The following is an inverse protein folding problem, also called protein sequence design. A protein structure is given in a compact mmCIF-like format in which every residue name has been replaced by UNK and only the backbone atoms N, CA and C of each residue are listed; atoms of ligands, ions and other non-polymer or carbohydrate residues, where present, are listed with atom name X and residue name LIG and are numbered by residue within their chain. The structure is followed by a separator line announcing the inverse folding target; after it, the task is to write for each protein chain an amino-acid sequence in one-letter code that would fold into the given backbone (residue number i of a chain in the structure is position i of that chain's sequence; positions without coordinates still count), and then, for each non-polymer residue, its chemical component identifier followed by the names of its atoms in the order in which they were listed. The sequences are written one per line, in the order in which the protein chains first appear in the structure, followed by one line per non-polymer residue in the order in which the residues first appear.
data_IF_983889519183
#
_entry.id   IF_983889519183
#
_cell.length_a   1.000
_cell.length_b   1.000
_cell.length_c   1.000
_cell.angle_alpha   90.00
_cell.angle_beta   90.00
_cell.angle_gamma   90.00
#
_symmetry.space_group_name_H-M   'P 1'
#
loop_
_entity.id
_entity.type
_entity.pdbx_description
1 polymer ?
#
# COMPACT_ATOMS: atom_id res chain seq x y z
N UNK A 1 16.42 -10.80 -39.02
CA UNK A 1 15.61 -9.96 -38.46
C UNK A 1 15.43 -10.05 -37.01
N UNK A 2 16.45 -9.38 -36.52
CA UNK A 2 16.17 -9.53 -34.96
C UNK A 2 15.24 -9.08 -34.22
N UNK A 3 14.77 -10.25 -33.38
CA UNK A 3 13.65 -9.36 -32.59
C UNK A 3 14.27 -8.99 -31.77
N UNK A 4 13.99 -7.83 -31.54
CA UNK A 4 13.77 -6.49 -30.39
C UNK A 4 13.22 -7.29 -28.81
N UNK A 5 14.92 -7.62 -28.26
CA UNK A 5 14.13 -8.19 -26.89
C UNK A 5 13.46 -7.08 -26.39
N UNK A 6 11.79 -7.08 -26.04
CA UNK A 6 11.05 -5.96 -25.43
C UNK A 6 11.83 -5.41 -23.81
N UNK A 7 11.70 -4.08 -24.45
CA UNK A 7 11.84 -3.53 -22.93
C UNK A 7 11.17 -3.57 -21.97
N UNK A 8 10.53 -4.62 -21.80
CA UNK A 8 9.78 -4.76 -20.74
C UNK A 8 10.26 -4.99 -18.85
N UNK A 9 9.55 -4.39 -18.45
CA UNK A 9 9.69 -4.55 -16.54
C UNK A 9 8.78 -4.27 -15.52
N UNK A 10 9.10 -4.86 -14.77
CA UNK A 10 7.84 -4.76 -13.45
C UNK A 10 7.68 -3.06 -12.95
N UNK A 11 6.52 -3.14 -12.34
CA UNK A 11 6.34 -1.36 -11.42
C UNK A 11 4.97 -2.05 -10.90
N UNK A 12 4.88 -0.58 -10.07
CA UNK A 12 3.92 -0.55 -9.01
C UNK A 12 2.72 0.34 -9.61
N UNK A 13 1.51 0.21 -9.63
CA UNK A 13 0.63 1.19 -9.74
C UNK A 13 0.51 2.30 -8.59
N UNK A 14 1.45 3.45 -9.12
CA UNK A 14 0.90 4.43 -7.39
C UNK A 14 0.16 5.63 -7.77
N UNK A 15 -0.52 5.26 -8.63
CA UNK A 15 -1.52 6.65 -8.70
C UNK A 15 -2.59 6.30 -10.05
N UNK A 16 -3.71 6.53 -9.95
CA UNK A 16 -4.61 6.69 -11.26
C UNK A 16 -5.29 8.39 -11.37
N UNK A 17 -4.71 8.51 -12.58
CA UNK A 17 -5.92 9.55 -13.78
C UNK A 17 -6.28 9.06 -14.79
N UNK A 18 -7.69 9.87 -14.15
CA UNK A 18 -8.48 9.57 -15.90
C UNK A 18 -8.33 7.95 -16.68
N UNK A 19 -7.74 8.40 -17.74
CA UNK A 19 -7.71 7.80 -18.95
C UNK A 19 -6.12 6.62 -18.68
N UNK A 20 -5.01 7.46 -17.84
CA UNK A 20 -3.43 7.28 -17.49
C UNK A 20 -3.77 6.73 -16.03
N UNK A 21 -2.56 5.61 -16.04
CA UNK A 21 -1.90 5.27 -14.78
C UNK A 21 -0.55 5.30 -14.46
N UNK A 22 -0.36 5.79 -13.30
CA UNK A 22 1.06 6.39 -12.65
C UNK A 22 2.11 4.96 -12.35
N UNK A 23 3.33 4.18 -12.81
CA UNK A 23 3.42 3.28 -12.86
C UNK A 23 4.62 3.53 -12.22
N UNK A 24 4.94 3.02 -10.92
CA UNK A 24 6.82 3.89 -10.42
C UNK A 24 7.51 2.38 -10.71
N UNK A 25 8.46 2.05 -11.60
CA UNK A 25 9.38 1.05 -11.72
C UNK A 25 10.87 0.96 -11.29
N UNK A 26 11.42 0.17 -10.86
CA UNK A 26 12.91 0.29 -10.01
C UNK A 26 14.05 0.29 -11.30
N UNK A 27 14.68 1.00 -11.67
CA UNK A 27 15.86 1.81 -12.58
C UNK A 27 16.75 0.48 -12.51
N UNK A 28 16.91 -0.44 -11.41
CA UNK A 28 18.02 -1.17 -11.95
C UNK A 28 17.39 -2.06 -12.46
N UNK A 29 16.51 -2.11 -13.15
CA UNK A 29 15.98 -3.38 -14.23
C UNK A 29 16.12 -3.04 -15.49
N UNK A 30 16.25 -2.04 -15.68
CA UNK A 30 16.19 -1.47 -16.85
C UNK A 30 17.57 -1.80 -17.72
N UNK A 31 17.70 -2.63 -18.79
CA UNK A 31 19.27 -2.62 -19.40
C UNK A 31 19.14 -1.61 -20.14
N UNK A 32 20.27 -1.28 -20.38
CA UNK A 32 20.46 0.07 -21.24
C UNK A 32 20.76 1.02 -20.63
N UNK A 33 21.03 1.77 -19.68
CA UNK A 33 21.28 2.90 -19.15
C UNK A 33 22.63 2.85 -18.64
N UNK A 34 23.90 3.27 -18.62
CA UNK A 34 25.16 3.38 -18.18
C UNK A 34 25.25 4.80 -17.24
N UNK A 35 24.87 4.75 -16.57
CA UNK A 35 24.95 6.37 -15.83
C UNK A 35 24.93 5.82 -14.36
N UNK A 36 25.88 6.51 -13.48
CA UNK A 36 26.09 6.72 -12.60
C UNK A 36 24.88 6.60 -11.33
N UNK A 37 25.62 5.69 -10.10
CA UNK A 37 25.13 5.06 -9.02
C UNK A 37 23.72 6.21 -8.57
N UNK A 38 22.45 5.91 -8.52
CA UNK A 38 21.57 6.06 -8.22
C UNK A 38 20.28 5.26 -8.47
N UNK A 39 19.77 4.69 -7.02
CA UNK A 39 18.66 3.87 -7.29
C UNK A 39 17.75 4.21 -7.05
N UNK A 40 16.65 5.90 -8.10
CA UNK A 40 15.99 6.06 -8.17
C UNK A 40 15.03 5.43 -8.80
N UNK A 41 13.85 5.45 -8.31
CA UNK A 41 11.96 4.82 -8.85
C UNK A 41 11.69 5.91 -9.88
N UNK A 42 11.61 5.33 -10.88
CA UNK A 42 10.97 6.24 -12.13
C UNK A 42 10.03 5.83 -12.13
N UNK A 43 8.67 7.29 -12.34
CA UNK A 43 7.46 7.11 -12.44
C UNK A 43 7.03 7.49 -13.60
N UNK A 44 6.22 6.80 -14.62
CA UNK A 44 6.15 6.99 -16.43
C UNK A 44 4.02 6.69 -15.91
N UNK A 45 4.26 7.66 -17.35
CA UNK A 45 2.52 7.54 -16.94
C UNK A 45 2.20 6.92 -18.63
N UNK A 46 1.34 5.59 -17.65
CA UNK A 46 0.98 4.50 -18.73
C UNK A 46 -0.42 4.29 -18.90
N UNK A 47 -0.71 3.95 -20.61
CA UNK A 47 -1.43 3.80 -20.41
C UNK A 47 -1.39 2.19 -20.77
N UNK A 48 -2.53 1.48 -21.08
CA UNK A 48 -3.40 -0.06 -20.58
C UNK A 48 -3.45 -0.46 -22.14
N UNK A 49 -2.98 -1.80 -22.56
CA UNK A 49 -3.43 -2.62 -23.73
C UNK A 49 -5.10 -2.40 -23.33
N UNK A 50 -5.77 -2.56 -25.26
CA UNK A 50 -6.83 -2.61 -25.23
C UNK A 50 -7.29 -4.10 -24.74
N UNK A 51 -6.38 -5.39 -24.66
CA UNK A 51 -7.00 -6.76 -24.54
C UNK A 51 -7.22 -6.44 -22.56
N UNK A 52 -6.89 -6.05 -21.67
CA UNK A 52 -6.71 -5.87 -20.15
C UNK A 52 -8.16 -5.32 -20.48
N UNK A 53 -8.36 -4.17 -21.18
CA UNK A 53 -10.15 -3.74 -21.46
C UNK A 53 -11.31 -4.76 -21.13
N UNK A 54 -10.56 -5.52 -22.44
CA UNK A 54 -11.65 -6.60 -23.15
C UNK A 54 -11.63 -7.31 -21.79
N UNK A 55 -10.74 -8.12 -21.04
CA UNK A 55 -10.62 -9.31 -19.97
C UNK A 55 -11.56 -8.28 -18.65
N UNK A 56 -12.13 -7.25 -18.30
CA UNK A 56 -12.98 -6.35 -17.38
C UNK A 56 -11.80 -6.11 -15.71
N UNK A 57 -10.54 -6.33 -16.37
CA UNK A 57 -9.67 -5.88 -15.09
C UNK A 57 -9.50 -4.59 -14.87
N UNK A 58 -9.87 -4.06 -13.73
CA UNK A 58 -9.64 -2.63 -13.22
C UNK A 58 -8.58 -2.91 -12.76
N UNK A 59 -7.63 -1.74 -13.06
CA UNK A 59 -6.20 -1.70 -12.52
C UNK A 59 -6.07 -0.25 -11.16
N UNK A 60 -5.89 -0.77 -10.03
CA UNK A 60 -5.91 -0.28 -8.84
C UNK A 60 -4.51 0.08 -8.76
N UNK A 61 -4.62 1.40 -7.25
CA UNK A 61 -3.33 1.61 -6.74
C UNK A 61 -2.92 0.36 -6.78
N UNK A 62 -1.37 -0.14 -6.30
CA UNK A 62 -0.91 -1.17 -5.54
C UNK A 62 -0.84 -2.67 -6.50
N UNK A 63 -1.81 -2.32 -7.56
CA UNK A 63 -1.18 -3.61 -8.27
C UNK A 63 0.26 -3.82 -9.29
N UNK A 64 0.84 -4.80 -9.30
CA UNK A 64 1.93 -5.08 -9.90
C UNK A 64 1.41 -5.86 -11.30
N UNK A 65 2.24 -4.71 -12.02
CA UNK A 65 2.24 -4.51 -13.86
C UNK A 65 3.39 -4.82 -14.38
N UNK A 66 3.49 -5.22 -15.71
CA UNK A 66 4.55 -5.61 -16.50
C UNK A 66 3.98 -4.37 -17.61
N UNK A 67 4.67 -3.36 -17.73
CA UNK A 67 5.18 -2.35 -18.28
C UNK A 67 6.24 -2.91 -19.83
N UNK A 68 5.98 -2.79 -20.72
CA UNK A 68 6.60 -2.58 -22.40
C UNK A 68 6.55 -1.10 -23.22
N UNK A 69 7.51 -0.86 -24.31
CA UNK A 69 7.51 0.23 -25.05
C UNK A 69 7.90 1.05 -24.47
N UNK A 70 8.76 1.48 -23.77
CA UNK A 70 9.14 2.24 -22.19
C UNK A 70 9.71 3.33 -22.96
N UNK A 71 9.38 4.56 -23.10
CA UNK A 71 9.83 5.71 -23.61
C UNK A 71 10.48 6.75 -22.50
N UNK A 72 11.48 6.45 -21.94
CA UNK A 72 12.41 6.95 -20.81
C UNK A 72 12.66 8.63 -20.50
N UNK A 73 12.10 9.16 -22.00
CA UNK A 73 12.79 10.46 -22.41
C UNK A 73 11.24 11.46 -22.02
N UNK A 74 10.19 10.53 -22.69
CA UNK A 74 8.94 11.32 -21.90
C UNK A 74 8.52 10.45 -20.76
N UNK A 75 8.93 9.86 -20.34
CA UNK A 75 8.72 8.82 -19.10
C UNK A 75 7.10 8.64 -19.47
N UNK A 76 6.94 8.02 -20.47
CA UNK A 76 5.62 6.81 -21.14
C UNK A 76 5.97 5.49 -21.39
N UNK A 77 4.84 4.58 -20.91
CA UNK A 77 4.84 3.12 -21.53
C UNK A 77 3.84 2.91 -21.47
N UNK A 78 3.10 1.35 -21.75
CA UNK A 78 2.04 0.46 -21.77
C UNK A 78 2.17 -0.66 -20.84
N UNK A 79 1.08 -0.86 -19.86
CA UNK A 79 0.71 -1.54 -19.32
C UNK A 79 0.23 -3.10 -20.06
N UNK A 80 1.12 -3.99 -20.48
CA UNK A 80 0.67 -5.30 -20.85
C UNK A 80 0.33 -6.55 -20.41
N UNK A 81 0.72 -6.59 -19.02
CA UNK A 81 0.29 -7.50 -17.87
C UNK A 81 -0.09 -6.95 -16.77
N UNK A 82 -1.09 -7.52 -16.00
CA UNK A 82 -1.19 -7.37 -14.33
C UNK A 82 -1.37 -8.62 -13.48
N UNK A 83 -0.02 -8.79 -12.23
CA UNK A 83 -0.15 -9.67 -11.69
C UNK A 83 -1.46 -10.02 -10.88
N UNK A 84 -1.65 -11.25 -11.23
CA UNK A 84 -2.49 -11.58 -9.85
C UNK A 84 -2.30 -10.91 -8.41
N UNK A 85 -3.21 -10.49 -7.74
CA UNK A 85 -3.08 -9.38 -6.29
C UNK A 85 -3.31 -10.78 -5.18
N UNK A 86 -2.29 -10.40 -3.88
CA UNK A 86 -2.15 -11.23 -2.89
C UNK A 86 -3.36 -10.83 -1.66
N UNK A 87 -3.70 -9.85 -1.85
CA UNK A 87 -4.51 -8.67 -1.31
C UNK A 87 -5.38 -7.73 -2.32
N UNK A 88 -6.63 -7.54 -1.52
CA UNK A 88 -7.36 -6.54 -2.01
C UNK A 88 -8.15 -5.80 -0.77
N UNK A 89 -7.78 -4.36 -0.80
CA UNK A 89 -8.64 -3.73 0.09
C UNK A 89 -9.63 -2.78 -0.67
N UNK A 90 -10.99 -3.28 -0.54
CA UNK A 90 -12.03 -2.28 -1.25
C UNK A 90 -11.88 -0.67 -1.26
N UNK A 91 -12.20 0.09 0.28
CA UNK A 91 -12.35 1.29 0.15
C UNK A 91 -11.29 1.66 1.53
N UNK A 92 -10.34 2.36 1.38
CA UNK A 92 -9.94 2.78 -0.21
C UNK A 92 -9.41 1.35 -1.12
N UNK A 93 -9.86 1.73 -2.20
CA UNK A 93 -9.32 0.83 -3.61
C UNK A 93 -8.01 0.56 -3.69
N UNK A 94 -6.94 -0.66 -3.05
CA UNK A 94 -5.55 -0.70 -3.15
C UNK A 94 -5.35 -2.53 -2.76
N UNK A 95 -4.14 -2.55 -3.88
CA UNK A 95 -4.33 -3.97 -3.49
C UNK A 95 -3.00 -4.00 -3.50
N UNK A 96 -2.46 -5.58 -2.94
CA UNK A 96 -0.94 -6.03 -2.33
C UNK A 96 -1.03 -5.40 -1.17
N UNK A 97 -1.57 -5.31 0.20
CA UNK A 97 -1.24 -4.45 0.90
C UNK A 97 -0.89 -5.89 2.21
N UNK A 98 -0.07 -5.48 2.63
CA UNK A 98 0.78 -6.21 3.64
C UNK A 98 0.33 -5.80 4.92
N UNK A 99 0.28 -4.81 5.24
CA UNK A 99 -0.04 -4.44 6.62
C UNK A 99 -1.37 -3.22 6.36
N UNK A 100 -2.42 -3.05 7.41
CA UNK A 100 -2.78 -2.56 7.77
C UNK A 100 -3.47 -1.64 9.27
N UNK A 101 -2.38 -0.20 8.93
CA UNK A 101 -2.45 0.63 10.37
C UNK A 101 -3.61 0.95 10.66
N UNK A 102 -4.70 0.20 11.63
CA UNK A 102 -5.59 1.02 12.03
C UNK A 102 -5.12 2.03 13.69
N UNK A 103 -5.38 2.90 13.45
CA UNK A 103 -5.18 4.02 13.96
C UNK A 103 -6.40 4.60 14.99
N UNK A 104 -6.69 4.47 15.68
CA UNK A 104 -7.74 4.80 17.02
C UNK A 104 -7.49 5.35 18.48
N UNK A 105 -8.27 6.33 18.65
CA UNK A 105 -7.90 7.54 19.78
C UNK A 105 -8.68 6.58 20.51
N UNK A 106 -7.62 6.66 22.49
CA UNK A 106 -8.65 6.12 23.31
C UNK A 106 -8.79 7.45 24.12
N UNK A 107 -8.61 8.44 23.41
CA UNK A 107 -10.08 9.83 23.99
C UNK A 107 -10.14 11.07 22.59
N UNK A 108 -11.24 11.79 22.73
CA UNK A 108 -11.36 12.44 21.79
C UNK A 108 -11.01 11.79 19.96
N UNK A 109 -11.51 11.46 19.62
CA UNK A 109 -12.81 10.45 20.02
C UNK A 109 -12.54 9.16 21.13
N UNK A 110 -13.63 8.85 22.25
CA UNK A 110 -13.54 7.97 22.45
C UNK A 110 -13.28 6.45 22.07
N UNK A 111 -12.39 5.33 22.39
CA UNK A 111 -12.20 4.08 21.96
C UNK A 111 -13.60 3.39 21.85
N UNK A 112 -13.91 3.54 20.23
CA UNK A 112 -15.12 2.70 19.64
C UNK A 112 -14.67 1.41 19.55
N UNK A 113 -15.40 0.29 20.32
CA UNK A 113 -15.46 -1.22 20.01
C UNK A 113 -15.66 -2.24 18.73
N UNK A 114 -16.81 -1.43 18.33
CA UNK A 114 -17.39 -2.01 17.68
C UNK A 114 -16.77 -1.13 16.18
N UNK A 115 -16.62 -0.05 16.04
CA UNK A 115 -15.81 0.84 15.11
C UNK A 115 -14.26 -0.33 14.67
N UNK A 116 -13.69 -0.62 15.98
CA UNK A 116 -12.64 -1.21 15.78
C UNK A 116 -12.50 -2.64 15.45
N UNK A 117 -13.82 -3.49 15.75
CA UNK A 117 -14.35 -4.50 15.32
C UNK A 117 -14.28 -4.99 14.03
N UNK A 118 -14.64 -4.00 13.38
CA UNK A 118 -14.96 -3.86 11.80
C UNK A 118 -13.96 -3.33 10.73
N UNK A 119 -13.07 -3.15 11.42
CA UNK A 119 -11.76 -2.50 10.69
C UNK A 119 -10.95 -3.85 10.99
N UNK A 120 -11.03 -4.63 12.11
CA UNK A 120 -10.29 -5.71 12.05
C UNK A 120 -10.94 -6.59 11.27
N UNK A 121 -12.13 -7.38 11.28
CA UNK A 121 -13.15 -8.41 10.38
C UNK A 121 -12.34 -7.56 8.87
N UNK A 122 -12.66 -6.45 8.71
CA UNK A 122 -12.09 -6.03 7.22
C UNK A 122 -10.34 -6.46 6.92
N UNK A 123 -9.82 -6.56 7.48
CA UNK A 123 -8.37 -6.63 7.52
C UNK A 123 -8.20 -8.29 6.92
N UNK A 124 -8.80 -9.14 7.97
CA UNK A 124 -9.21 -10.40 7.96
C UNK A 124 -10.32 -10.60 6.78
N UNK A 125 -10.74 -10.53 6.55
CA UNK A 125 -11.07 -10.54 5.08
C UNK A 125 -10.35 -10.12 3.77
N UNK A 126 -10.20 -9.61 3.99
CA UNK A 126 -8.72 -9.28 2.42
C UNK A 126 -7.52 -9.70 2.72
N UNK A 127 -7.29 -10.78 3.98
CA UNK A 127 -5.85 -11.22 4.07
C UNK A 127 -4.84 -10.51 4.29
N UNK A 128 -5.25 -9.21 5.33
CA UNK A 128 -4.00 -8.37 5.28
C UNK A 128 -3.78 -8.27 6.98
N UNK A 129 -2.38 -8.30 7.14
CA UNK A 129 -2.22 -7.86 8.78
C UNK A 129 -2.70 -6.89 9.22
N UNK A 130 -3.33 -6.85 10.04
CA UNK A 130 -3.82 -5.48 10.60
C UNK A 130 -2.38 -4.98 11.46
N UNK A 131 -2.06 -3.83 12.02
CA UNK A 131 -2.00 -2.92 13.65
C UNK A 131 -2.24 -2.03 14.17
N UNK A 132 -2.77 -2.66 15.25
CA UNK A 132 -3.70 -1.71 15.87
C UNK A 132 -2.35 -0.48 16.65
N UNK A 133 -2.92 0.51 16.87
CA UNK A 133 -2.10 1.93 16.90
C UNK A 133 -2.95 2.54 17.81
N UNK A 134 -3.47 2.31 19.37
CA UNK A 134 -3.56 3.46 20.39
C UNK A 134 -2.93 4.53 20.37
N UNK A 135 -3.42 5.56 19.68
CA UNK A 135 -2.87 7.24 19.50
C UNK A 135 -3.53 8.14 21.06
N UNK A 136 -2.93 9.02 21.38
CA UNK A 136 -3.25 10.17 22.13
C UNK A 136 -3.47 9.58 23.83
N UNK A 137 -2.53 8.41 23.89
CA UNK A 137 -2.54 7.83 25.40
C UNK A 137 -1.93 8.54 26.39
N UNK A 138 -1.35 9.85 26.62
CA UNK A 138 -1.51 11.20 27.21
C UNK A 138 -2.87 12.08 27.89
N UNK A 139 -3.70 11.76 26.89
CA UNK A 139 -5.14 12.18 27.80
C UNK A 139 -6.05 10.92 28.72
N UNK A 140 -5.15 9.82 29.04
CA UNK A 140 -5.47 8.63 29.92
C UNK A 140 -4.46 8.40 30.95
N UNK A 141 -5.35 7.67 31.89
CA UNK A 141 -4.15 7.24 33.01
C UNK A 141 -3.78 5.45 32.74
N UNK A 142 -2.75 5.18 33.26
CA UNK A 142 -1.78 4.11 32.86
C UNK A 142 -3.12 2.89 32.92
N UNK A 143 -4.08 3.12 34.04
CA UNK A 143 -4.87 1.47 34.32
C UNK A 143 -5.90 1.48 33.21
N UNK A 144 -6.40 3.13 32.46
CA UNK A 144 -7.54 2.99 31.43
C UNK A 144 -6.55 2.52 30.39
N UNK A 145 -5.29 3.14 29.92
CA UNK A 145 -4.78 2.39 28.92
C UNK A 145 -4.43 0.74 29.09
N UNK A 146 -4.12 0.14 30.08
CA UNK A 146 -4.03 -1.27 30.28
C UNK A 146 -5.12 -2.29 30.16
N UNK A 147 -6.10 -1.54 30.30
CA UNK A 147 -7.37 -2.00 29.99
C UNK A 147 -7.76 -2.34 28.56
N UNK A 148 -7.48 -1.26 27.51
CA UNK A 148 -7.36 -1.20 25.91
C UNK A 148 -6.68 -2.05 25.62
N UNK A 149 -5.74 -2.00 26.28
CA UNK A 149 -4.99 -3.26 25.61
C UNK A 149 -4.92 -4.49 25.94
N UNK A 150 -5.72 -4.87 27.10
CA UNK A 150 -6.46 -5.84 27.72
C UNK A 150 -7.46 -6.81 26.82
N UNK A 151 -8.12 -5.63 26.62
CA UNK A 151 -9.34 -5.76 25.40
C UNK A 151 -8.99 -6.46 24.25
N UNK A 152 -8.04 -5.79 23.60
CA UNK A 152 -7.66 -5.81 22.35
C UNK A 152 -6.53 -7.11 22.14
N UNK A 153 -5.73 -7.65 22.95
CA UNK A 153 -5.02 -8.63 23.69
C UNK A 153 -6.23 -9.94 23.84
N UNK A 154 -7.37 -9.60 23.96
CA UNK A 154 -8.27 -10.67 24.00
C UNK A 154 -8.99 -11.24 23.04
N UNK A 155 -9.32 -10.29 21.93
CA UNK A 155 -9.64 -10.36 20.54
C UNK A 155 -8.77 -11.10 19.50
N UNK A 156 -6.93 -11.23 20.61
CA UNK A 156 -6.27 -12.24 19.48
C UNK A 156 -5.45 -10.92 18.96
N UNK A 157 -5.38 -9.62 19.52
CA UNK A 157 -4.39 -8.46 19.00
C UNK A 157 -3.96 -7.87 19.57
N UNK A 158 -2.32 -7.96 19.10
CA UNK A 158 -1.52 -7.01 19.95
C UNK A 158 -1.75 -5.49 19.04
N UNK A 159 -1.35 -4.18 20.11
CA UNK A 159 -1.34 -3.31 19.81
C UNK A 159 -0.51 -2.03 20.41
N UNK A 160 0.10 -1.36 19.91
CA UNK A 160 1.20 -0.30 20.21
C UNK A 160 1.01 1.11 20.43
N UNK A 161 0.78 1.13 22.05
CA UNK A 161 0.13 3.01 22.29
C UNK A 161 1.09 3.56 21.85
N UNK A 162 0.68 5.10 21.47
CA UNK A 162 2.02 6.02 21.31
C UNK A 162 1.38 7.72 21.82
N UNK A 163 1.63 8.34 21.78
CA UNK A 163 1.39 9.66 21.95
C UNK A 163 2.31 10.57 20.94
N UNK A 164 1.86 11.50 20.15
CA UNK A 164 2.49 12.07 19.56
C UNK A 164 2.93 13.46 19.79
N UNK A 165 2.25 14.38 20.87
CA UNK A 165 2.31 15.07 21.07
C UNK A 165 3.56 14.85 22.71
N UNK A 166 4.06 14.02 22.89
CA UNK A 166 4.94 13.22 23.93
C UNK A 166 6.05 12.69 23.43
N UNK A 167 5.94 12.45 21.64
CA UNK A 167 6.73 11.34 20.99
C UNK A 167 6.84 10.30 21.69
N UNK A 168 5.64 9.41 22.36
CA UNK A 168 6.09 8.42 23.09
C UNK A 168 5.78 7.26 22.23
N UNK A 169 6.57 5.96 22.42
CA UNK A 169 6.10 4.75 21.46
C UNK A 169 6.04 4.92 19.93
N UNK A 170 6.74 6.17 19.66
CA UNK A 170 7.05 6.02 18.19
C UNK A 170 8.14 5.08 17.42
N UNK A 171 8.96 4.78 18.42
CA UNK A 171 9.98 3.69 18.38
C UNK A 171 9.74 2.50 17.60
N UNK A 172 8.53 2.05 18.44
CA UNK A 172 7.83 0.76 18.14
C UNK A 172 7.51 0.76 16.95
N UNK A 173 6.98 1.69 15.99
CA UNK A 173 6.52 1.93 14.46
C UNK A 173 7.52 1.94 13.61
N UNK A 174 8.86 2.13 14.03
CA UNK A 174 9.97 1.93 12.66
C UNK A 174 10.41 0.43 13.07
#
# INVERSE_FOLDING_TARGET
MSINKSNSCRGIVVALKANFLIVEVDYKYSKGYSGNNFSENIRLLCTRRRKLDYQGFLIDVGDLVLVESIDYKNKRAVISQVEPRQSFLKRPAVANVTLLAICISVKEPLFDSYQTSRFLITAEYANIKPLIILTKIDLINKNDLNSYINKLKSWGYDSVPVSIKHVQGMELLL
#
